data_IF_037415039478
#
_entry.id   IF_037415039478
#
_cell.length_a   1.000
_cell.length_b   1.000
_cell.length_c   1.000
_cell.angle_alpha   90.00
_cell.angle_beta   90.00
_cell.angle_gamma   90.00
#
_symmetry.space_group_name_H-M   'P 1'
#
loop_
_entity.id
_entity.type
_entity.pdbx_description
1 polymer ?
#
# COMPACT_ATOMS: atom_id res chain seq x y z
N UNK A 1 7.96 21.32 -13.27
CA UNK A 1 7.31 19.98 -13.78
C UNK A 1 6.45 19.95 -12.19
N UNK A 2 5.26 18.81 -12.17
CA UNK A 2 4.79 18.94 -10.76
C UNK A 2 5.56 17.98 -10.73
N UNK A 3 5.53 17.26 -9.49
CA UNK A 3 6.12 16.09 -9.29
C UNK A 3 5.08 15.11 -8.99
N UNK A 4 4.83 13.58 -9.84
CA UNK A 4 3.45 13.59 -9.43
C UNK A 4 3.72 12.34 -8.26
N UNK A 5 2.49 12.56 -7.78
CA UNK A 5 2.21 11.76 -6.44
C UNK A 5 2.82 10.41 -6.81
N UNK A 6 3.67 9.58 -5.76
CA UNK A 6 3.88 8.19 -5.90
C UNK A 6 2.69 7.46 -5.74
N UNK A 7 2.14 6.68 -6.51
CA UNK A 7 1.30 5.55 -6.31
C UNK A 7 1.25 4.49 -5.20
N UNK A 8 0.65 4.67 -4.61
CA UNK A 8 0.98 3.52 -3.44
C UNK A 8 -0.49 2.60 -3.20
N UNK A 9 -0.83 1.44 -2.80
CA UNK A 9 -1.53 0.66 -2.70
C UNK A 9 -2.10 0.58 -0.67
N UNK A 10 -2.98 0.81 -0.34
CA UNK A 10 -3.03 0.27 1.22
C UNK A 10 -4.00 -0.72 1.10
N UNK A 11 -3.77 -1.60 2.27
CA UNK A 11 -4.72 -2.85 2.61
C UNK A 11 -5.05 -2.56 4.14
N UNK A 12 -6.63 -2.60 4.25
CA UNK A 12 -6.70 -2.33 5.52
C UNK A 12 -8.27 -2.68 5.57
N UNK A 13 -8.91 -3.25 7.00
CA UNK A 13 -10.16 -3.79 6.70
C UNK A 13 -11.22 -2.88 6.70
N UNK A 14 -10.87 -1.38 7.15
CA UNK A 14 -11.49 -0.38 7.46
C UNK A 14 -11.45 0.96 6.51
N UNK A 15 -12.28 1.14 5.78
CA UNK A 15 -12.21 2.14 4.77
C UNK A 15 -12.01 3.43 5.62
N UNK A 16 -12.84 3.69 6.45
CA UNK A 16 -12.81 4.95 7.14
C UNK A 16 -11.04 5.02 7.39
N UNK A 17 -10.58 4.40 8.05
CA UNK A 17 -9.43 4.49 8.14
C UNK A 17 -8.13 4.66 6.99
N UNK A 18 -8.65 3.72 6.04
CA UNK A 18 -8.35 4.23 4.86
C UNK A 18 -8.20 5.02 4.29
N UNK A 19 -9.52 6.18 4.24
CA UNK A 19 -9.60 7.75 3.67
C UNK A 19 -8.67 8.65 4.42
N UNK A 20 -8.19 8.13 6.23
CA UNK A 20 -7.68 8.89 6.64
C UNK A 20 -6.45 8.82 6.60
N UNK A 21 -5.81 7.79 5.65
CA UNK A 21 -4.57 7.55 5.73
C UNK A 21 -3.95 8.19 4.28
N UNK A 22 -5.32 7.59 3.19
CA UNK A 22 -5.30 8.57 1.74
C UNK A 22 -4.92 10.19 2.01
N UNK A 23 -5.86 10.99 3.02
CA UNK A 23 -5.42 11.92 2.90
C UNK A 23 -4.51 12.71 3.79
N UNK A 24 -4.05 11.67 4.34
CA UNK A 24 -2.51 12.35 5.26
C UNK A 24 -1.47 12.13 4.19
N UNK A 25 -1.83 11.22 3.14
CA UNK A 25 -0.42 10.20 2.64
C UNK A 25 -0.13 11.75 1.53
N UNK A 26 -1.58 12.48 1.29
CA UNK A 26 -1.23 13.23 -0.23
C UNK A 26 -0.25 14.85 0.66
N UNK A 27 0.11 15.16 -0.27
CA UNK A 27 0.89 15.44 -1.67
C UNK A 27 1.16 14.51 -2.38
N UNK A 28 2.33 13.99 -1.25
CA UNK A 28 3.25 13.48 -1.61
C UNK A 28 2.94 11.90 -2.28
N UNK A 29 2.27 11.31 -1.36
CA UNK A 29 1.81 9.72 -2.21
C UNK A 29 0.60 9.93 -2.60
N UNK A 30 -0.27 9.33 -3.46
CA UNK A 30 -1.47 8.95 -3.87
C UNK A 30 -2.00 7.61 -3.84
N UNK A 31 -3.21 7.47 -2.72
CA UNK A 31 -3.54 5.98 -2.91
C UNK A 31 -4.72 5.68 -4.00
N UNK A 32 -4.25 5.06 -4.67
CA UNK A 32 -4.75 4.66 -6.09
C UNK A 32 -5.51 3.65 -5.77
N UNK A 33 -5.36 2.61 -4.82
CA UNK A 33 -6.10 1.23 -4.93
C UNK A 33 -6.14 0.97 -3.13
N UNK A 34 -7.70 0.39 -2.40
CA UNK A 34 -7.59 0.32 -1.27
C UNK A 34 -8.43 -1.26 -1.46
N UNK A 35 -7.35 -2.18 -0.52
CA UNK A 35 -7.89 -3.48 -0.51
C UNK A 35 -8.59 -3.64 0.87
N UNK A 36 -10.13 -4.21 0.76
CA UNK A 36 -10.25 -4.45 2.04
C UNK A 36 -10.14 -5.87 2.76
N UNK A 37 -9.44 -7.10 1.68
CA UNK A 37 -9.87 -8.36 2.68
C UNK A 37 -8.63 -8.77 1.53
N UNK A 38 -7.56 -9.90 2.35
CA UNK A 38 -6.35 -10.33 1.56
C UNK A 38 -6.92 -11.15 0.53
N UNK A 39 -7.78 -11.71 0.13
CA UNK A 39 -8.81 -12.47 -0.57
C UNK A 39 -8.49 -11.57 -2.10
N UNK A 40 -9.11 -10.59 -1.97
CA UNK A 40 -9.28 -9.44 -2.91
C UNK A 40 -7.86 -8.95 -3.25
N UNK A 41 -6.98 -8.94 -2.08
CA UNK A 41 -5.41 -8.57 -2.13
C UNK A 41 -4.80 -9.31 -3.06
N UNK A 42 -5.03 -10.59 -3.13
CA UNK A 42 -4.56 -11.80 -4.27
C UNK A 42 -5.04 -11.37 -5.97
N UNK A 43 -6.30 -11.02 -6.15
CA UNK A 43 -6.59 -10.98 -7.33
C UNK A 43 -6.26 -9.59 -7.58
N UNK A 44 -6.81 -8.49 -6.79
CA UNK A 44 -6.64 -6.97 -7.36
C UNK A 44 -5.27 -6.15 -7.19
N UNK A 45 -4.22 -6.96 -6.44
CA UNK A 45 -2.47 -6.64 -6.45
C UNK A 45 -2.04 -6.38 -7.58
N UNK A 46 -2.26 -8.03 -8.43
CA UNK A 46 -1.14 -8.30 -9.36
C UNK A 46 -1.65 -7.42 -10.45
N UNK A 47 -3.09 -6.98 -10.82
CA UNK A 47 -4.00 -6.45 -11.87
C UNK A 47 -3.18 -4.76 -11.82
N UNK A 48 -3.65 -4.15 -10.35
CA UNK A 48 -3.74 -2.70 -10.22
C UNK A 48 -1.66 -2.19 -10.29
N UNK A 49 -1.20 -3.20 -9.90
CA UNK A 49 0.50 -3.23 -10.15
C UNK A 49 1.10 -2.97 -11.53
N UNK A 50 0.30 -4.22 -12.54
CA UNK A 50 -0.18 -3.84 -14.05
C UNK A 50 -0.62 -2.04 -14.09
N UNK A 51 -1.24 -1.78 -13.72
CA UNK A 51 -1.93 -0.66 -14.43
C UNK A 51 -3.51 -1.26 -14.76
N UNK A 52 -4.29 -2.43 -14.34
CA UNK A 52 -4.59 -2.90 -14.69
C UNK A 52 -6.26 -2.78 -13.76
N UNK A 53 -7.61 -2.50 -14.23
CA UNK A 53 -8.53 -2.68 -13.17
C UNK A 53 -8.75 -3.56 -12.37
N UNK A 54 -8.98 -3.52 -11.35
CA UNK A 54 -8.83 -4.79 -10.32
C UNK A 54 -10.34 -5.71 -10.83
N UNK A 55 -9.93 -6.68 -10.07
CA UNK A 55 -11.18 -8.06 -10.13
C UNK A 55 -12.43 -7.50 -9.04
N UNK A 56 -12.05 -6.93 -8.20
CA UNK A 56 -12.85 -7.05 -6.99
C UNK A 56 -13.41 -5.55 -6.86
N UNK A 57 -14.81 -5.48 -6.35
CA UNK A 57 -15.67 -4.38 -6.84
C UNK A 57 -14.34 -2.91 -5.94
N UNK A 58 -14.53 -1.94 -6.78
CA UNK A 58 -13.43 -0.69 -6.58
C UNK A 58 -14.03 0.01 -5.00
N UNK A 59 -13.05 -0.18 -4.36
CA UNK A 59 -13.52 0.97 -2.65
C UNK A 59 -13.53 2.06 -3.09
N UNK A 60 -14.53 3.12 -2.77
CA UNK A 60 -14.53 4.53 -2.92
C UNK A 60 -13.61 4.99 -2.16
N UNK A 61 -12.34 4.44 -1.68
CA UNK A 61 -11.12 4.64 -0.91
C UNK A 61 -10.20 4.63 -2.58
N UNK A 62 -9.91 5.92 -2.28
CA UNK A 62 -8.39 6.22 -3.37
C UNK A 62 -9.08 7.01 -4.96
N UNK A 63 -8.17 7.12 -5.58
CA UNK A 63 -8.13 7.81 -6.65
C UNK A 63 -8.44 6.96 -7.98
N UNK A 64 -8.29 5.90 -8.24
CA UNK A 64 -8.52 4.78 -8.54
C UNK A 64 -7.35 4.95 -10.03
N UNK A 65 -6.06 5.68 -9.95
CA UNK A 65 -5.92 5.98 -10.96
C UNK A 65 -4.18 5.15 -10.90
N UNK A 66 -4.62 3.94 -11.51
CA UNK A 66 -3.66 2.70 -11.35
C UNK A 66 -2.96 2.58 -12.61
N UNK A 67 -2.85 3.81 -13.61
CA UNK A 67 -2.08 3.83 -15.41
C UNK A 67 -0.77 3.52 -15.10
N UNK A 68 0.26 4.20 -13.83
CA UNK A 68 1.17 4.15 -13.93
C UNK A 68 1.89 3.09 -12.82
N UNK A 69 0.96 1.77 -12.28
CA UNK A 69 0.96 1.31 -11.27
C UNK A 69 1.49 1.37 -10.49
N UNK A 70 1.23 0.87 -9.11
CA UNK A 70 1.71 1.25 -7.83
C UNK A 70 3.00 0.51 -7.16
N UNK A 71 3.61 1.79 -6.50
CA UNK A 71 5.28 1.69 -6.72
C UNK A 71 4.57 0.90 -4.92
N UNK A 72 4.49 0.75 -3.84
CA UNK A 72 4.45 0.79 -2.93
C UNK A 72 2.83 -0.35 -2.71
N UNK A 73 2.93 -1.11 -1.57
CA UNK A 73 1.93 -1.83 -0.57
C UNK A 73 2.08 -1.29 0.92
N UNK A 74 1.13 -1.01 1.28
CA UNK A 74 0.67 -0.84 2.50
C UNK A 74 -0.15 -2.04 2.99
N UNK A 75 0.37 -2.38 4.44
CA UNK A 75 -0.37 -3.72 5.18
C UNK A 75 -0.66 -2.91 6.54
N UNK A 76 -2.22 -2.73 6.67
CA UNK A 76 -2.24 -2.18 8.14
C UNK A 76 -2.03 -3.58 8.84
N UNK A 77 -2.14 -3.24 10.18
CA UNK A 77 -2.47 -4.54 11.36
C UNK A 77 -3.25 -5.40 11.63
N UNK A 78 -4.48 -5.12 10.50
CA UNK A 78 -5.51 -6.41 10.34
C UNK A 78 -5.16 -7.50 9.40
N UNK A 79 -3.50 -7.49 8.78
CA UNK A 79 -2.87 -8.67 8.01
C UNK A 79 -1.76 -9.09 8.94
N UNK A 80 -1.87 -10.62 9.30
CA UNK A 80 -0.94 -11.69 9.53
C UNK A 80 -0.23 -11.40 8.43
N UNK A 81 1.14 -12.62 8.75
CA UNK A 81 2.36 -13.29 7.86
C UNK A 81 1.56 -14.23 7.15
N UNK A 82 0.12 -14.83 6.92
CA UNK A 82 -0.07 -15.69 6.02
C UNK A 82 -0.77 -15.06 5.15
N UNK A 83 -1.62 -14.03 5.38
CA UNK A 83 -2.33 -13.08 4.58
C UNK A 83 -0.93 -12.58 3.69
N UNK A 84 -0.33 -11.80 4.24
CA UNK A 84 0.85 -11.26 3.53
C UNK A 84 1.96 -12.21 2.33
N UNK A 85 2.07 -13.39 2.57
CA UNK A 85 2.38 -14.31 2.14
C UNK A 85 1.62 -14.58 1.13
N UNK A 86 0.04 -15.06 0.80
CA UNK A 86 -0.53 -15.07 0.06
C UNK A 86 -0.62 -14.23 -1.15
N UNK A 87 -0.62 -12.95 -0.58
CA UNK A 87 -0.83 -11.64 -1.61
C UNK A 87 0.45 -11.31 -2.00
N UNK A 88 1.84 -11.45 -1.85
CA UNK A 88 2.87 -12.12 -1.85
C UNK A 88 3.17 -12.41 -3.54
N UNK A 89 3.14 -13.87 -2.54
CA UNK A 89 3.04 -15.04 -3.76
C UNK A 89 2.07 -14.54 -5.40
N UNK A 90 1.36 -14.32 -5.14
CA UNK A 90 0.07 -13.59 -6.19
C UNK A 90 0.66 -12.67 -6.95
N UNK A 91 1.49 -11.28 -6.38
CA UNK A 91 1.84 -10.85 -6.97
C UNK A 91 3.62 -11.10 -7.43
N UNK A 92 4.12 -11.77 -6.79
CA UNK A 92 5.61 -12.54 -7.48
C UNK A 92 5.25 -13.44 -8.89
N UNK A 93 4.12 -14.38 -8.52
CA UNK A 93 3.80 -14.79 -10.28
C UNK A 93 3.15 -13.99 -11.09
N UNK A 94 2.57 -12.59 -10.49
CA UNK A 94 2.63 -11.99 -11.79
C UNK A 94 4.06 -11.33 -12.32
N UNK A 95 3.74 -11.48 -13.51
CA UNK A 95 5.15 -10.39 -14.44
C UNK A 95 5.00 -8.92 -14.05
N UNK A 96 5.90 -8.67 -12.88
CA UNK A 96 5.56 -6.96 -13.05
C UNK A 96 7.01 -6.10 -13.80
N UNK A 97 6.25 -4.73 -13.86
CA UNK A 97 7.81 -4.43 -14.54
C UNK A 97 8.58 -3.57 -13.43
N UNK A 98 7.67 -3.39 -12.30
CA UNK A 98 8.16 -2.71 -11.36
C UNK A 98 7.65 -3.56 -10.27
N UNK A 99 8.68 -3.88 -9.44
CA UNK A 99 8.33 -4.75 -8.09
C UNK A 99 7.89 -3.74 -6.93
N UNK A 100 6.52 -4.21 -6.34
CA UNK A 100 6.15 -2.68 -5.55
C UNK A 100 7.35 -3.31 -4.33
N UNK A 101 7.30 -1.94 -3.15
CA UNK A 101 8.03 -2.63 -2.16
C UNK A 101 7.29 -2.50 -0.49
N UNK A 102 6.88 -3.85 -0.23
CA UNK A 102 5.82 -3.67 1.29
C UNK A 102 6.45 -3.14 2.11
N UNK A 103 5.40 -2.42 2.87
CA UNK A 103 5.25 -1.99 4.21
C UNK A 103 4.54 -2.81 5.06
N UNK A 104 4.63 -3.11 5.99
CA UNK A 104 4.53 -4.27 6.85
C UNK A 104 3.89 -3.39 8.41
N UNK A 105 3.15 -3.49 9.29
CA UNK A 105 2.81 -3.05 10.17
C UNK A 105 3.66 -3.81 11.48
N UNK A 106 4.66 -2.68 12.30
CA UNK A 106 5.24 -3.29 13.48
C UNK A 106 4.64 -3.71 14.47
N UNK A 107 4.30 -4.71 14.71
CA UNK A 107 3.26 -5.59 15.51
C UNK A 107 3.63 -5.19 16.63
N UNK A 108 5.50 -4.56 17.09
CA UNK A 108 6.39 -4.56 18.54
C UNK A 108 5.67 -3.59 18.64
N UNK A 109 5.53 -2.45 18.22
CA UNK A 109 5.42 -1.12 18.41
C UNK A 109 4.07 -0.49 18.82
N UNK A 110 4.00 -0.36 20.28
CA UNK A 110 2.73 0.08 20.60
C UNK A 110 2.00 1.16 19.53
N UNK A 111 0.87 0.73 18.97
CA UNK A 111 -0.02 1.65 18.06
C UNK A 111 -1.26 1.97 18.36
N UNK A 112 -2.03 3.03 18.61
CA UNK A 112 -3.33 3.92 19.06
C UNK A 112 -4.15 2.64 19.06
N UNK A 113 -5.31 2.55 19.06
CA UNK A 113 -6.42 1.79 19.15
C UNK A 113 -7.68 2.46 17.62
N UNK A 114 -7.60 1.27 17.06
CA UNK A 114 -8.43 1.75 15.68
C UNK A 114 -9.04 2.45 15.50
N UNK A 115 -8.74 4.09 15.32
CA UNK A 115 -9.21 5.31 15.06
C UNK A 115 -8.58 6.20 14.12
N UNK A 116 -9.14 7.83 14.33
CA UNK A 116 -8.45 8.49 13.37
C UNK A 116 -7.59 8.86 13.87
N UNK A 117 -6.60 8.56 15.00
CA UNK A 117 -5.14 8.60 15.54
C UNK A 117 -4.49 7.37 15.00
N UNK A 118 -4.83 5.96 14.62
CA UNK A 118 -4.46 5.40 14.03
C UNK A 118 -3.70 5.51 12.54
N UNK A 119 -5.27 5.93 12.22
CA UNK A 119 -5.20 6.30 10.77
C UNK A 119 -3.69 7.53 10.29
N UNK A 120 -3.46 8.48 11.24
CA UNK A 120 -2.33 9.22 11.78
C UNK A 120 -0.89 8.72 11.30
N UNK A 121 -1.13 8.26 13.14
CA UNK A 121 0.33 7.27 13.29
C UNK A 121 0.94 6.53 12.18
N UNK A 122 -0.24 5.82 11.49
CA UNK A 122 0.02 4.74 10.23
C UNK A 122 0.38 5.73 9.40
N UNK A 123 0.56 7.06 8.75
CA UNK A 123 0.25 7.78 7.71
C UNK A 123 2.32 8.77 8.06
N UNK A 124 2.35 8.37 9.57
CA UNK A 124 3.90 8.97 9.53
C UNK A 124 4.81 8.27 9.36
N UNK A 125 4.32 7.00 10.53
CA UNK A 125 5.21 6.11 9.67
C UNK A 125 5.40 6.02 8.06
N UNK A 126 4.42 5.37 7.64
CA UNK A 126 4.35 4.86 6.38
C UNK A 126 5.39 6.32 6.12
N UNK A 127 5.14 7.44 5.78
CA UNK A 127 5.75 8.62 5.49
C UNK A 127 6.75 9.00 5.18
N UNK A 128 7.62 8.31 6.48
CA UNK A 128 9.17 8.76 7.00
C UNK A 128 9.46 7.04 6.74
N UNK A 129 8.77 6.15 6.54
CA UNK A 129 9.66 5.13 5.96
C UNK A 129 10.21 5.04 4.05
N UNK A 130 8.75 5.74 3.54
CA UNK A 130 8.75 5.59 2.31
C UNK A 130 9.77 6.92 1.86
N UNK A 131 9.96 7.54 2.57
CA UNK A 131 10.82 9.05 2.00
C UNK A 131 12.43 8.51 2.58
N UNK A 132 12.61 7.49 3.18
CA UNK A 132 13.89 6.99 3.63
C UNK A 132 14.04 6.04 2.63
N UNK A 133 12.99 4.88 2.21
CA UNK A 133 13.30 3.82 0.93
C UNK A 133 13.42 5.01 -0.62
N UNK A 134 12.59 5.75 -0.44
CA UNK A 134 13.32 6.90 -1.65
C UNK A 134 14.92 7.47 -1.59
N UNK A 135 14.61 8.15 -0.68
CA UNK A 135 16.21 8.69 -0.49
C UNK A 135 17.95 7.37 -0.92
N UNK A 136 17.09 6.04 -0.30
CA UNK A 136 17.80 4.71 -0.79
C UNK A 136 17.89 4.45 -2.03
N UNK A 137 16.75 4.92 -3.07
CA UNK A 137 16.70 4.09 -4.21
C UNK A 137 16.07 3.09 -4.78
N UNK A 138 15.24 2.84 -2.99
CA UNK A 138 14.24 1.44 -3.17
C UNK A 138 13.04 1.29 -3.71
N UNK A 139 12.64 2.58 -3.98
CA UNK A 139 11.25 2.51 -4.42
C UNK A 139 10.99 2.67 -6.10
N UNK A 140 12.38 2.62 -6.77
CA UNK A 140 13.05 2.16 -8.25
C UNK A 140 12.21 0.86 -8.89
N UNK A 141 11.55 0.54 -8.24
CA UNK A 141 10.80 -1.04 -8.87
C UNK A 141 11.99 -2.46 -8.67
N UNK A 142 13.34 -2.20 -8.25
CA UNK A 142 14.20 -3.19 -8.06
C UNK A 142 14.28 -3.77 -6.98
N UNK A 143 13.91 -3.16 -5.90
CA UNK A 143 13.53 -3.80 -4.46
C UNK A 143 12.36 -4.46 -4.30
N UNK A 144 12.18 -5.43 -4.06
CA UNK A 144 10.48 -6.26 -3.57
C UNK A 144 10.77 -6.77 -2.47
N UNK A 145 11.39 -6.15 -1.55
CA UNK A 145 11.80 -6.59 0.32
C UNK A 145 9.96 -6.05 0.95
N UNK A 146 10.10 -6.95 1.64
CA UNK A 146 9.57 -6.22 3.11
C UNK A 146 10.08 -5.42 3.91
N UNK A 147 9.32 -4.15 4.31
CA UNK A 147 9.83 -3.34 5.50
C UNK A 147 8.96 -2.97 6.67
N UNK A 148 9.01 -3.15 8.12
CA UNK A 148 8.13 -3.02 8.61
C UNK A 148 8.52 -1.33 9.30
N UNK A 149 6.78 -0.88 9.53
CA UNK A 149 7.06 0.58 10.04
C UNK A 149 6.13 0.65 11.31
#
# INVERSE_FOLDING_TARGET
>A
MAAKAIPVIVCGRREAIGESVAAGLKPEYELVHFVKTPEAGVKDLPLVLKGREPETATSSVGTGNIVDGATAIILGGGYDDNDYEAMRKAVDAATLERRPVWLRNDLSVEMPPPGPEYGKAVVVRVKNLLAKLEKEKKLDGSDSNSYWY
#
